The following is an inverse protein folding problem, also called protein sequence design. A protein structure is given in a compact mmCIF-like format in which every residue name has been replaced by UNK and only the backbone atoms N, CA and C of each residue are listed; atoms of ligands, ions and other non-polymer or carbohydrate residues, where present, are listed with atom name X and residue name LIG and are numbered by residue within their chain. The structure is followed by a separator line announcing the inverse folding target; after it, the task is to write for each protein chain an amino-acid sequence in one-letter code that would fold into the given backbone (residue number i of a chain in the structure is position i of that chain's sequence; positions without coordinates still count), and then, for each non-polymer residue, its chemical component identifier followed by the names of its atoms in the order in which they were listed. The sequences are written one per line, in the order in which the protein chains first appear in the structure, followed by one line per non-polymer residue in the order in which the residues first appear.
data_IF_342832759787
#
_entry.id   IF_342832759787
#
_cell.length_a   1.000
_cell.length_b   1.000
_cell.length_c   1.000
_cell.angle_alpha   90.00
_cell.angle_beta   90.00
_cell.angle_gamma   90.00
#
_symmetry.space_group_name_H-M   'P 1'
#
loop_
_entity.id
_entity.type
_entity.pdbx_description
1 polymer ?
#
# COMPACT_ATOMS: atom_id res chain seq x y z
N UNK A 1 -33.09 -0.06 22.21
CA UNK A 1 -33.27 1.41 21.53
C UNK A 1 -31.85 1.81 21.23
N UNK A 2 -30.77 1.11 21.96
CA UNK A 2 -29.45 1.80 21.14
C UNK A 2 -29.03 0.84 19.67
N UNK A 3 -29.81 -0.04 19.49
CA UNK A 3 -29.80 -0.85 18.11
C UNK A 3 -29.54 0.12 16.95
N UNK A 4 -30.38 0.78 16.83
CA UNK A 4 -30.90 1.55 15.78
C UNK A 4 -30.05 2.83 15.69
N UNK A 5 -29.89 3.42 16.86
CA UNK A 5 -28.47 4.76 16.88
C UNK A 5 -27.62 3.88 16.49
N UNK A 6 -27.10 3.10 16.99
CA UNK A 6 -25.30 2.65 16.34
C UNK A 6 -25.35 2.31 15.04
N UNK A 7 -26.37 1.92 14.68
CA UNK A 7 -26.69 1.73 13.17
C UNK A 7 -26.78 2.62 12.28
N UNK A 8 -27.15 3.61 12.58
CA UNK A 8 -27.64 4.74 12.16
C UNK A 8 -25.79 5.63 12.34
N UNK A 9 -24.96 5.48 13.38
CA UNK A 9 -23.95 5.66 13.21
C UNK A 9 -22.54 5.15 12.74
N UNK A 10 -22.31 4.23 12.49
CA UNK A 10 -22.28 2.84 11.55
C UNK A 10 -22.28 3.48 10.11
N UNK A 11 -23.06 3.50 9.86
CA UNK A 11 -23.45 3.75 8.57
C UNK A 11 -23.22 5.52 8.05
N UNK A 12 -23.25 6.63 8.99
CA UNK A 12 -22.69 7.95 8.96
C UNK A 12 -21.36 8.01 8.90
N UNK A 13 -20.58 7.41 9.79
CA UNK A 13 -19.41 6.88 9.95
C UNK A 13 -19.04 6.35 8.43
N UNK A 14 -19.50 5.07 7.47
CA UNK A 14 -18.91 4.89 6.31
C UNK A 14 -19.16 5.50 5.22
N UNK A 15 -20.73 6.21 5.27
CA UNK A 15 -20.54 7.35 4.51
C UNK A 15 -19.22 8.61 4.73
N UNK A 16 -19.17 9.08 5.82
CA UNK A 16 -17.90 9.65 5.54
C UNK A 16 -16.41 9.18 5.21
N UNK A 17 -16.34 8.27 5.18
CA UNK A 17 -15.41 7.34 4.75
C UNK A 17 -15.41 7.36 3.33
N UNK A 18 -16.30 6.73 2.87
CA UNK A 18 -16.34 6.75 1.70
C UNK A 18 -16.20 8.18 1.06
N UNK A 19 -16.46 9.25 1.30
CA UNK A 19 -16.33 10.41 0.75
C UNK A 19 -15.08 11.36 1.60
N UNK A 20 -14.35 10.88 1.95
CA UNK A 20 -13.08 11.08 2.93
C UNK A 20 -11.89 10.20 1.38
N UNK A 21 -12.21 8.66 1.37
CA UNK A 21 -11.81 8.12 -0.04
C UNK A 21 -11.99 9.08 -1.21
N UNK A 22 -13.18 9.11 -1.68
CA UNK A 22 -13.29 9.65 -2.81
C UNK A 22 -12.55 11.24 -3.25
N UNK A 23 -12.46 12.01 -1.92
CA UNK A 23 -11.93 13.16 -1.80
C UNK A 23 -10.24 13.42 -2.08
N UNK A 24 -9.90 11.94 -1.50
CA UNK A 24 -8.62 12.00 -1.50
C UNK A 24 -8.23 10.89 -2.95
N UNK A 25 -8.99 10.99 -4.17
CA UNK A 25 -9.22 10.01 -5.36
C UNK A 25 -8.67 8.59 -5.88
N UNK A 26 -9.43 8.09 -4.16
CA UNK A 26 -9.46 6.53 -4.62
C UNK A 26 -11.27 6.37 -5.24
N UNK A 27 -11.01 4.68 -5.76
CA UNK A 27 -12.01 4.40 -6.66
C UNK A 27 -13.40 4.63 -5.64
N UNK A 28 -14.60 5.35 -5.68
CA UNK A 28 -15.84 4.96 -4.80
C UNK A 28 -16.37 5.53 -5.85
N UNK A 29 -17.51 4.79 -6.27
CA UNK A 29 -18.81 4.65 -6.86
C UNK A 29 -19.69 5.85 -6.40
N UNK A 30 -20.75 6.45 -7.00
CA UNK A 30 -21.58 7.57 -6.83
C UNK A 30 -22.32 6.58 -5.57
N UNK A 31 -22.95 5.14 -5.60
CA UNK A 31 -24.11 4.36 -5.41
C UNK A 31 -23.49 3.94 -4.05
N UNK A 32 -22.05 4.05 -3.68
CA UNK A 32 -21.38 3.77 -2.76
C UNK A 32 -21.66 4.86 -1.78
N UNK A 33 -21.84 6.38 -2.30
CA UNK A 33 -21.24 7.56 -1.95
C UNK A 33 -23.01 8.15 -1.10
N UNK A 34 -23.64 7.54 -2.33
CA UNK A 34 -25.51 7.80 -1.88
C UNK A 34 -26.04 7.09 -1.15
N UNK A 35 -25.41 6.02 -0.29
CA UNK A 35 -26.42 5.09 0.38
C UNK A 35 -27.03 5.04 1.21
N UNK A 36 -28.09 4.79 1.05
CA UNK A 36 -29.03 5.24 2.55
C UNK A 36 -28.78 4.27 3.54
N UNK A 37 -29.56 4.59 4.17
CA UNK A 37 -29.81 4.01 5.78
C UNK A 37 -30.66 2.67 5.91
N UNK A 38 -31.78 2.83 4.96
CA UNK A 38 -32.65 1.92 4.45
C UNK A 38 -31.52 0.73 3.84
N UNK A 39 -31.15 0.90 2.90
CA UNK A 39 -29.96 -0.02 2.41
C UNK A 39 -29.01 -0.44 2.97
N UNK A 40 -28.69 0.26 3.71
CA UNK A 40 -27.47 -0.27 5.06
C UNK A 40 -28.16 -1.18 6.01
N UNK A 41 -29.04 -0.85 6.00
CA UNK A 41 -29.60 -1.92 6.84
C UNK A 41 -30.34 -3.25 6.18
N UNK A 42 -30.56 -3.22 5.34
CA UNK A 42 -30.73 -4.38 4.24
C UNK A 42 -29.82 -5.58 3.84
N UNK A 43 -28.63 -4.56 3.69
CA UNK A 43 -26.94 -5.26 3.20
C UNK A 43 -26.44 -6.06 4.97
N UNK A 44 -26.01 -4.93 5.80
CA UNK A 44 -25.54 -5.52 6.54
C UNK A 44 -26.43 -5.87 8.09
N UNK A 45 -27.72 -5.36 7.98
CA UNK A 45 -28.83 -5.50 9.03
C UNK A 45 -28.53 -4.93 9.72
N UNK A 46 -30.16 -4.38 11.00
CA UNK A 46 -30.19 -3.38 11.57
C UNK A 46 -30.32 -3.73 12.96
N UNK A 47 -29.68 -4.89 13.13
CA UNK A 47 -29.62 -5.42 14.81
C UNK A 47 -28.44 -5.37 15.26
N UNK A 48 -27.30 -4.31 15.72
CA UNK A 48 -26.01 -5.18 16.26
C UNK A 48 -26.17 -5.47 17.10
N UNK A 49 -27.32 -5.89 18.26
CA UNK A 49 -27.19 -6.62 19.67
C UNK A 49 -27.71 -8.21 19.29
N UNK A 50 -27.78 -8.62 17.97
CA UNK A 50 -27.49 -9.88 17.06
C UNK A 50 -25.96 -10.09 16.36
N UNK A 51 -25.33 -9.31 16.34
CA UNK A 51 -23.80 -9.35 15.56
C UNK A 51 -24.10 -8.40 14.22
N UNK A 52 -25.42 -8.16 13.67
CA UNK A 52 -25.57 -7.91 13.04
C UNK A 52 -26.01 -6.37 12.71
N UNK A 53 -24.81 -5.13 12.09
CA UNK A 53 -24.26 -5.37 11.52
C UNK A 53 -22.96 -5.97 12.06
N UNK A 54 -22.22 -6.51 11.56
CA UNK A 54 -20.78 -6.81 11.96
C UNK A 54 -19.64 -6.08 11.24
N UNK A 55 -19.32 -5.79 12.45
CA UNK A 55 -18.09 -4.51 12.09
C UNK A 55 -17.28 -4.97 10.97
N UNK A 56 -16.75 -6.48 11.09
CA UNK A 56 -15.87 -7.05 10.44
C UNK A 56 -16.17 -7.06 8.98
N UNK A 57 -17.43 -6.85 8.52
CA UNK A 57 -17.98 -6.88 7.08
C UNK A 57 -18.30 -5.60 6.67
N UNK A 58 -17.88 -4.16 7.79
CA UNK A 58 -18.00 -3.23 7.49
C UNK A 58 -16.59 -2.95 6.99
N UNK A 59 -15.58 -3.41 6.91
CA UNK A 59 -14.30 -3.37 6.80
C UNK A 59 -14.48 -3.62 4.66
N UNK A 60 -13.47 -2.28 4.46
CA UNK A 60 -13.59 -2.14 3.21
C UNK A 60 -12.06 -1.66 2.53
N UNK A 61 -11.65 -2.15 1.60
CA UNK A 61 -10.83 -2.20 0.77
C UNK A 61 -10.77 -0.71 -0.07
N UNK A 62 -10.52 -0.01 -0.57
CA UNK A 62 -10.26 1.20 -1.20
C UNK A 62 -8.95 1.14 -2.26
N UNK A 63 -8.63 1.49 -3.78
CA UNK A 63 -7.97 1.56 -4.72
C UNK A 63 -7.61 2.94 -5.19
N UNK A 64 -6.20 3.45 -5.20
CA UNK A 64 -6.60 4.66 -5.82
C UNK A 64 -6.92 4.45 -7.32
N UNK A 65 -7.15 5.69 -7.68
CA UNK A 65 -7.51 5.93 -9.24
C UNK A 65 -6.80 6.16 -10.18
N UNK A 66 -5.52 6.47 -9.68
CA UNK A 66 -4.09 6.80 -10.59
C UNK A 66 -3.07 5.76 -10.23
N UNK A 67 -3.02 5.16 -9.17
CA UNK A 67 -2.05 4.01 -8.82
C UNK A 67 -2.70 2.84 -8.19
N UNK A 68 -2.97 2.12 -8.64
CA UNK A 68 -3.77 0.79 -8.17
C UNK A 68 -3.03 0.06 -7.11
N UNK A 69 -1.37 0.09 -6.88
CA UNK A 69 -0.99 -0.01 -5.74
C UNK A 69 -0.70 0.03 -4.20
N UNK A 70 -1.72 2.22 -4.64
CA UNK A 70 -1.89 2.34 -3.32
C UNK A 70 -2.96 1.97 -2.98
N UNK A 71 -3.42 1.37 -2.56
CA UNK A 71 -4.27 1.02 -1.68
C UNK A 71 -4.82 1.07 -0.67
N UNK A 72 -5.87 1.08 0.29
CA UNK A 72 -6.25 1.58 1.24
C UNK A 72 -7.28 1.26 2.20
N UNK A 73 -6.97 0.40 3.39
CA UNK A 73 -7.87 -0.91 3.97
C UNK A 73 -8.28 0.17 5.17
N UNK A 74 -9.86 0.04 5.30
CA UNK A 74 -10.29 0.77 6.07
C UNK A 74 -10.53 -0.54 7.14
N UNK A 75 -10.19 -0.47 8.73
CA UNK A 75 -10.55 -1.63 9.49
C UNK A 75 -12.00 -1.15 10.56
N UNK A 76 -12.81 -1.70 11.06
CA UNK A 76 -13.75 -1.12 11.88
C UNK A 76 -13.52 -2.16 12.97
N UNK A 77 -13.20 -2.17 14.06
CA UNK A 77 -12.61 -3.34 15.28
C UNK A 77 -13.91 -3.50 15.72
N UNK A 78 -14.05 -4.48 16.30
CA UNK A 78 -15.39 -4.55 17.57
C UNK A 78 -15.34 -4.02 18.94
N UNK A 79 -14.00 -4.52 19.08
CA UNK A 79 -13.14 -3.84 20.26
C UNK A 79 -13.31 -2.49 20.89
N UNK A 80 -14.32 -2.17 22.27
CA UNK A 80 -14.14 -0.61 22.53
C UNK A 80 -12.40 -0.23 22.33
N UNK A 81 -11.86 -0.66 23.24
CA UNK A 81 -10.32 -0.50 23.62
C UNK A 81 -9.31 -1.33 22.41
N UNK A 82 -9.03 -0.90 21.41
CA UNK A 82 -8.12 -1.35 20.49
C UNK A 82 -6.84 -1.45 21.32
N UNK A 83 -6.10 -3.07 21.20
CA UNK A 83 -4.99 -3.76 21.46
C UNK A 83 -3.68 -3.66 20.90
N UNK A 84 -2.69 -3.64 21.63
CA UNK A 84 -1.69 -4.02 20.42
C UNK A 84 -1.70 -5.56 19.71
N UNK A 85 -2.18 -6.19 19.98
CA UNK A 85 -2.54 -7.52 19.41
C UNK A 85 -3.46 -7.57 18.60
N UNK A 86 -4.59 -6.69 18.21
CA UNK A 86 -5.42 -6.56 17.10
C UNK A 86 -4.55 -5.76 15.93
N UNK A 87 -3.93 -4.70 16.50
CA UNK A 87 -2.93 -3.91 16.20
C UNK A 87 -1.96 -5.01 14.56
N UNK A 88 -1.51 -6.12 15.40
CA UNK A 88 -0.40 -6.73 15.06
C UNK A 88 -1.13 -7.74 13.69
N UNK A 89 -1.93 -7.81 14.46
CA UNK A 89 -2.96 -8.83 13.56
C UNK A 89 -3.21 -8.14 12.33
N UNK A 90 -3.69 -6.92 12.30
CA UNK A 90 -3.95 -6.00 10.61
C UNK A 90 -2.68 -5.20 10.36
N UNK A 91 -1.68 -4.90 10.97
CA UNK A 91 -0.07 -4.98 10.30
C UNK A 91 -0.01 -5.47 9.57
N UNK A 92 -0.12 -7.01 9.77
CA UNK A 92 0.49 -8.62 9.31
C UNK A 92 -0.39 -8.31 7.95
N UNK A 93 -1.71 -8.73 8.48
CA UNK A 93 -2.86 -8.41 7.38
C UNK A 93 -2.28 -7.65 5.95
N UNK A 94 -1.99 -6.35 6.07
CA UNK A 94 -1.33 -5.57 5.44
C UNK A 94 -0.24 -5.90 4.99
N UNK A 95 0.67 -6.18 5.47
CA UNK A 95 2.35 -6.86 4.71
C UNK A 95 1.93 -8.05 3.85
N UNK A 96 0.78 -8.95 4.07
CA UNK A 96 0.55 -9.73 3.02
C UNK A 96 -0.17 -9.46 2.32
N UNK A 97 -1.11 -8.27 2.31
CA UNK A 97 -1.54 -7.97 1.15
C UNK A 97 -1.10 -6.23 0.05
N UNK A 98 0.16 -6.80 0.76
CA UNK A 98 1.35 -5.32 0.34
C UNK A 98 0.77 -4.23 0.33
N UNK A 99 -0.78 -3.43 1.55
CA UNK A 99 -0.50 -2.44 1.60
C UNK A 99 -0.35 -1.74 2.89
N UNK A 100 0.33 -0.44 2.55
CA UNK A 100 0.43 0.31 3.44
C UNK A 100 0.03 1.71 3.92
N UNK A 101 -1.40 1.56 3.33
CA UNK A 101 -2.19 2.24 3.94
C UNK A 101 -3.05 2.06 4.92
N UNK A 102 -3.36 2.39 6.13
CA UNK A 102 -4.88 1.66 6.82
C UNK A 102 -5.62 2.81 7.25
N UNK A 103 -6.98 2.60 7.58
CA UNK A 103 -7.69 3.44 7.93
C UNK A 103 -8.07 2.80 9.53
N UNK A 104 -8.54 2.69 11.10
CA UNK A 104 -8.83 1.80 12.14
C UNK A 104 -10.00 3.05 12.92
N UNK A 105 -11.17 2.49 12.92
CA UNK A 105 -12.18 3.36 13.35
C UNK A 105 -12.19 2.65 14.70
N UNK A 106 -11.84 3.33 15.65
CA UNK A 106 -12.11 3.14 17.24
C UNK A 106 -13.09 3.82 17.91
N UNK A 107 -13.94 2.89 18.71
CA UNK A 107 -15.08 3.66 19.42
C UNK A 107 -15.23 4.61 20.42
N UNK A 108 -13.98 3.85 21.75
CA UNK A 108 -13.99 4.84 22.69
C UNK A 108 -12.15 5.31 22.62
N UNK A 109 -11.32 4.48 22.11
CA UNK A 109 -9.95 4.74 21.73
C UNK A 109 -8.85 3.40 22.01
N UNK A 110 -7.84 3.62 21.59
CA UNK A 110 -6.86 3.11 21.45
C UNK A 110 -5.61 2.64 23.06
N UNK A 111 -5.36 1.37 23.33
CA UNK A 111 -4.70 1.77 24.36
C UNK A 111 -2.99 2.64 24.09
N UNK A 112 -2.28 2.68 25.25
CA UNK A 112 -1.10 3.65 24.67
C UNK A 112 0.08 2.56 24.15
N UNK A 113 0.30 1.44 24.14
CA UNK A 113 0.66 0.47 23.60
C UNK A 113 0.48 0.73 22.43
N UNK A 114 -0.64 0.80 21.71
CA UNK A 114 -1.16 0.62 20.62
C UNK A 114 -0.74 1.90 19.56
N UNK A 115 -1.04 3.06 20.42
CA UNK A 115 -0.44 4.29 19.72
C UNK A 115 1.25 4.23 19.27
N UNK A 116 1.48 3.64 20.19
CA UNK A 116 3.02 4.07 20.19
C UNK A 116 3.78 2.71 19.15
N UNK A 117 3.12 1.88 17.77
CA UNK A 117 2.62 1.37 17.45
C UNK A 117 2.52 2.23 16.21
N UNK A 118 1.51 2.58 15.92
CA UNK A 118 1.07 3.38 15.03
C UNK A 118 1.48 4.86 14.54
N UNK A 119 2.39 5.26 15.88
CA UNK A 119 3.46 6.40 15.39
C UNK A 119 4.66 5.87 14.60
N UNK A 120 4.88 6.17 12.97
CA UNK A 120 6.13 6.16 12.33
C UNK A 120 7.11 6.35 13.41
N UNK A 121 7.90 5.94 14.21
CA UNK A 121 9.54 5.81 14.81
C UNK A 121 10.22 5.91 13.46
N UNK A 122 10.42 7.59 14.20
CA UNK A 122 11.40 8.05 12.90
C UNK A 122 12.92 6.77 12.63
N UNK A 123 12.65 6.03 12.10
CA UNK A 123 13.48 4.58 12.12
C UNK A 123 13.75 4.69 10.74
N UNK A 124 14.92 5.59 10.40
CA UNK A 124 15.83 5.15 9.77
C UNK A 124 15.70 4.72 8.35
N UNK A 125 16.48 5.51 7.36
CA UNK A 125 16.39 5.08 5.22
C UNK A 125 16.87 3.86 5.82
N UNK A 126 15.87 2.28 5.36
CA UNK A 126 16.00 1.11 5.28
C UNK A 126 16.73 1.11 3.96
N UNK A 127 17.47 0.52 2.81
CA UNK A 127 17.49 0.28 1.75
C UNK A 127 16.77 0.20 0.74
N UNK A 128 17.37 0.83 -0.24
CA UNK A 128 17.57 0.72 -1.76
C UNK A 128 17.96 -0.51 -1.94
N UNK A 129 17.13 -0.90 -2.86
CA UNK A 129 17.68 -2.44 -3.81
C UNK A 129 18.80 -2.70 -3.68
N UNK A 130 19.31 -3.35 -4.23
CA UNK A 130 20.85 -3.58 -4.55
C UNK A 130 20.65 -3.34 -6.36
N UNK A 131 20.69 -2.38 -6.57
CA UNK A 131 21.00 -2.35 -8.01
C UNK A 131 21.92 -3.48 -8.61
N UNK A 132 21.21 -4.28 -9.71
CA UNK A 132 22.17 -4.69 -10.90
C UNK A 132 23.11 -3.60 -10.97
N UNK A 133 24.62 -4.37 -11.33
CA UNK A 133 25.51 -4.05 -11.70
C UNK A 133 25.25 -2.79 -13.32
N UNK A 134 25.10 -2.06 -14.16
CA UNK A 134 25.02 -1.44 -15.53
C UNK A 134 26.22 -2.93 -16.45
N UNK A 135 25.51 -3.12 -16.99
CA UNK A 135 26.18 -3.54 -18.76
C UNK A 135 27.21 -3.06 -18.61
N UNK A 136 28.49 -3.48 -18.59
CA UNK A 136 29.76 -3.47 -18.81
C UNK A 136 29.87 -3.10 -20.75
N UNK A 137 29.31 -2.01 -21.16
CA UNK A 137 29.49 -1.57 -22.21
C UNK A 137 30.41 -0.20 -22.62
N UNK A 138 31.50 -0.67 -22.33
CA UNK A 138 32.66 0.29 -22.45
C UNK A 138 33.47 -0.29 -23.63
N UNK A 139 33.97 -0.48 -24.92
CA UNK A 139 34.92 0.05 -25.30
C UNK A 139 35.99 -0.94 -25.86
N UNK A 140 36.03 -1.80 -26.89
CA UNK A 140 37.05 -2.07 -27.88
C UNK A 140 37.64 -0.47 -27.96
N UNK A 141 39.00 -0.53 -27.51
CA UNK A 141 40.04 0.11 -27.69
C UNK A 141 40.90 -0.42 -28.55
N UNK A 142 40.26 -0.41 -30.07
CA UNK A 142 41.22 -1.06 -31.21
C UNK A 142 41.15 0.56 -31.88
N UNK A 143 42.34 0.70 -32.02
CA UNK A 143 43.00 1.99 -32.91
C UNK A 143 44.16 2.86 -32.21
N UNK A 144 45.21 2.27 -32.01
CA UNK A 144 46.40 3.63 -32.40
C UNK A 144 47.34 2.65 -33.41
N UNK A 145 47.22 3.44 -34.61
CA UNK A 145 48.34 4.23 -35.74
C UNK A 145 49.52 2.75 -36.00
N UNK A 146 49.64 2.54 -37.24
CA UNK A 146 49.40 3.61 -38.23
C UNK A 146 50.10 2.81 -39.27
N UNK A 147 50.70 3.58 -40.26
CA UNK A 147 50.08 3.25 -41.80
C UNK A 147 51.37 2.48 -42.68
N UNK A 148 51.07 1.12 -43.73
CA UNK A 148 52.06 1.31 -44.82
C UNK A 148 52.06 2.49 -45.65
N UNK A 149 53.74 2.55 -46.08
CA UNK A 149 53.57 1.47 -47.29
C UNK A 149 55.43 1.06 -47.83
N UNK A 150 55.01 0.20 -48.40
CA UNK A 150 56.02 -0.28 -49.70
C UNK A 150 57.65 0.53 -49.03
N UNK A 151 58.76 -0.98 -49.56
CA UNK A 151 59.79 -0.25 -50.70
C UNK A 151 61.31 -1.51 -50.30
N UNK A 152 60.90 -2.65 -51.47
CA UNK A 152 62.55 -3.02 -51.25
C UNK A 152 63.38 -2.56 -51.37
N UNK A 153 64.71 -2.82 -51.54
CA UNK A 153 66.01 -3.52 -52.00
C UNK A 153 66.51 -4.64 -50.75
N UNK A 154 66.89 -5.72 -51.54
CA UNK A 154 67.75 -6.00 -52.08
C UNK A 154 69.07 -6.62 -51.71
N UNK A 155 69.54 -8.37 -52.10
CA UNK A 155 70.93 -8.40 -51.73
C UNK A 155 71.91 -8.81 -51.16
N UNK A 156 72.37 -9.44 -51.25
CA UNK A 156 73.47 -10.45 -50.28
C UNK A 156 72.88 -11.17 -48.72
N UNK A 157 73.48 -12.72 -48.61
CA UNK A 157 74.43 -13.38 -49.29
C UNK A 157 74.83 -14.09 -47.94
N UNK A 158 75.81 -15.44 -48.57
CA UNK A 158 75.81 -16.74 -47.45
C UNK A 158 76.85 -16.92 -47.03
N UNK A 159 76.78 -17.53 -45.78
CA UNK A 159 78.08 -17.69 -44.78
C UNK A 159 77.59 -18.82 -43.91
N UNK A 160 78.01 -19.80 -43.12
CA UNK A 160 78.95 -21.25 -43.42
C UNK A 160 78.19 -22.28 -42.71
#
# INVERSE_FOLDING_TARGET
MDDEEETYRLWKIRKTIMQLCHDRGYLVTQDELDQTLEEFKAQFGDKPSEGRPRRTDLTVLVAHNDDPTDQMFVFFPEEPKVGIKTIKVYCQRMQEENITRALIVVQQGMTPSAKQVGTPHPALPASRPPQPPPPSSAHRRQTCLGPGPSGCPGGCGPDV
#
